data_IF_799854222133
#
_entry.id   IF_799854222133
#
_cell.length_a   1.000
_cell.length_b   1.000
_cell.length_c   1.000
_cell.angle_alpha   90.00
_cell.angle_beta   90.00
_cell.angle_gamma   90.00
#
_symmetry.space_group_name_H-M   'P 1'
#
loop_
_entity.id
_entity.type
_entity.pdbx_description
1 polymer ?
#
# COMPACT_ATOMS: atom_id res chain seq x y z
N UNK A 1 18.12 30.81 -35.66
CA UNK A 1 18.84 30.29 -34.64
C UNK A 1 17.51 29.95 -33.51
N UNK A 2 17.76 28.75 -33.73
CA UNK A 2 16.32 28.32 -32.92
C UNK A 2 17.21 27.72 -31.68
N UNK A 3 16.48 28.44 -30.75
CA UNK A 3 16.36 27.93 -29.01
C UNK A 3 15.53 26.77 -28.96
N UNK A 4 16.22 25.86 -28.78
CA UNK A 4 15.77 24.95 -28.09
C UNK A 4 16.03 24.94 -26.59
N UNK A 5 14.80 25.23 -25.79
CA UNK A 5 14.94 24.97 -24.27
C UNK A 5 15.00 23.50 -23.69
N UNK A 6 15.73 23.67 -22.89
CA UNK A 6 15.77 22.24 -22.51
C UNK A 6 14.46 22.43 -21.75
N UNK A 7 13.23 22.46 -22.30
CA UNK A 7 12.03 23.03 -20.76
C UNK A 7 11.78 21.63 -19.60
N UNK A 8 12.32 20.36 -20.29
CA UNK A 8 11.76 19.27 -19.40
C UNK A 8 12.61 18.98 -18.13
N UNK A 9 13.85 20.05 -18.23
CA UNK A 9 14.80 19.45 -16.51
C UNK A 9 14.55 20.34 -15.57
N UNK A 10 13.51 20.92 -15.27
CA UNK A 10 12.69 22.18 -14.87
C UNK A 10 12.00 20.86 -13.79
N UNK A 11 11.00 20.22 -14.32
CA UNK A 11 10.30 19.19 -13.71
C UNK A 11 10.48 18.14 -12.74
N UNK A 12 11.81 17.52 -13.34
CA UNK A 12 12.22 17.10 -12.47
C UNK A 12 12.91 16.85 -11.43
N UNK A 13 13.25 18.05 -10.98
CA UNK A 13 14.24 18.58 -10.11
C UNK A 13 12.90 18.79 -8.36
N UNK A 14 11.87 19.16 -8.70
CA UNK A 14 10.65 18.98 -7.77
C UNK A 14 9.96 18.12 -7.67
N UNK A 15 9.60 17.25 -8.62
CA UNK A 15 8.80 15.99 -8.65
C UNK A 15 9.73 14.63 -8.42
N UNK A 16 9.77 14.47 -7.29
CA UNK A 16 10.19 12.92 -7.15
C UNK A 16 9.53 11.87 -7.39
N UNK A 17 9.65 11.21 -8.58
CA UNK A 17 8.54 9.91 -8.97
C UNK A 17 8.59 8.90 -7.93
N UNK A 18 7.47 8.25 -7.90
CA UNK A 18 7.23 7.29 -6.75
C UNK A 18 7.62 5.89 -6.99
N UNK A 19 8.40 5.36 -6.47
CA UNK A 19 9.03 3.87 -6.90
C UNK A 19 7.83 2.94 -6.43
N UNK A 20 6.26 3.38 -5.98
CA UNK A 20 5.41 2.80 -5.83
C UNK A 20 5.27 1.69 -7.51
N UNK A 21 5.17 0.55 -7.53
CA UNK A 21 5.24 -0.56 -8.41
C UNK A 21 3.91 0.31 -9.95
N UNK A 22 4.15 -0.05 -11.19
CA UNK A 22 3.22 0.35 -12.06
C UNK A 22 2.31 -1.15 -12.21
N UNK A 23 0.86 -0.98 -12.20
CA UNK A 23 0.43 -2.58 -12.28
C UNK A 23 -0.70 -2.01 -13.64
N UNK A 24 -0.56 -3.14 -14.25
CA UNK A 24 -1.54 -3.60 -15.37
C UNK A 24 -2.86 -4.42 -15.13
N UNK A 25 -3.87 -3.51 -15.97
CA UNK A 25 -5.68 -4.24 -15.48
C UNK A 25 -5.42 -5.39 -15.70
N UNK A 26 -4.54 -5.77 -17.03
CA UNK A 26 -4.54 -7.16 -17.21
C UNK A 26 -3.70 -8.51 -17.13
N UNK A 27 -3.36 -9.70 -17.00
CA UNK A 27 -2.28 -10.67 -16.61
C UNK A 27 -1.74 -11.22 -18.46
N UNK A 28 -1.18 -11.42 -18.60
CA UNK A 28 -0.41 -12.03 -20.43
C UNK A 28 -1.55 -13.10 -20.45
N UNK A 29 -2.13 -13.68 -19.41
CA UNK A 29 -3.55 -14.68 -19.31
C UNK A 29 -4.12 -14.29 -19.53
N UNK A 30 -4.67 -12.85 -19.57
CA UNK A 30 -6.00 -12.44 -20.15
C UNK A 30 -7.07 -12.38 -18.32
N UNK A 31 -6.54 -12.09 -17.99
CA UNK A 31 -7.63 -12.45 -16.17
C UNK A 31 -7.31 -11.09 -16.05
N UNK A 32 -8.90 -10.50 -15.53
CA UNK A 32 -8.90 -9.33 -14.95
C UNK A 32 -9.20 -9.50 -13.60
N UNK A 33 -9.31 -8.30 -12.89
CA UNK A 33 -9.88 -8.31 -11.80
C UNK A 33 -10.76 -7.33 -11.08
N UNK A 34 -11.33 -7.80 -10.12
CA UNK A 34 -12.39 -6.81 -9.64
C UNK A 34 -12.48 -6.60 -7.73
N UNK A 35 -12.46 -5.39 -7.30
CA UNK A 35 -13.05 -5.83 -6.22
C UNK A 35 -14.07 -5.93 -5.75
N UNK A 36 -14.56 -6.77 -5.09
CA UNK A 36 -16.20 -7.29 -4.26
C UNK A 36 -16.50 -6.13 -3.24
N UNK A 37 -17.76 -5.43 -3.48
CA UNK A 37 -18.38 -4.72 -2.60
C UNK A 37 -17.42 -3.53 -3.08
N UNK A 38 -17.16 -2.80 -1.33
CA UNK A 38 -16.48 -1.38 -1.21
C UNK A 38 -14.64 -1.75 -1.69
N UNK A 39 -14.47 0.06 -2.32
CA UNK A 39 -13.35 -0.50 -3.03
C UNK A 39 -12.26 -0.10 -1.78
N UNK A 40 -12.79 0.63 -0.84
CA UNK A 40 -12.06 1.09 0.33
C UNK A 40 -11.54 -0.22 1.24
N UNK A 41 -12.58 -1.23 1.25
CA UNK A 41 -12.43 -2.57 2.05
C UNK A 41 -12.74 -2.03 3.91
N UNK A 42 -12.72 -3.73 4.24
CA UNK A 42 -12.89 -3.10 5.52
C UNK A 42 -12.31 -3.20 6.88
N UNK A 43 -11.77 -1.73 7.74
CA UNK A 43 -11.22 -1.07 8.34
C UNK A 43 -12.11 -1.90 9.65
N UNK A 44 -10.66 -2.48 10.59
CA UNK A 44 -11.56 -3.26 11.84
C UNK A 44 -10.27 -2.53 12.73
N UNK A 45 -11.07 -1.66 13.84
CA UNK A 45 -10.34 -0.96 14.93
C UNK A 45 -9.88 -2.34 15.54
N UNK A 46 -8.68 -1.50 16.01
CA UNK A 46 -7.98 -3.05 17.31
C UNK A 46 -7.92 -1.86 18.60
N UNK A 47 -7.42 -2.73 19.78
CA UNK A 47 -7.53 -2.21 21.10
C UNK A 47 -6.52 -1.16 20.86
N UNK A 48 -6.36 -0.06 21.95
CA UNK A 48 -5.13 0.84 21.78
C UNK A 48 -5.77 2.57 22.27
N UNK A 49 -5.05 3.49 22.55
CA UNK A 49 -5.63 4.83 22.59
C UNK A 49 -4.68 5.58 21.05
N UNK A 50 -5.81 6.20 20.60
CA UNK A 50 -4.98 7.31 19.71
C UNK A 50 -4.10 8.40 20.36
N UNK A 51 -3.38 7.94 20.97
CA UNK A 51 -2.69 9.33 21.07
C UNK A 51 -1.34 10.12 20.28
N UNK A 52 -1.45 11.15 19.24
CA UNK A 52 -0.72 11.92 19.21
C UNK A 52 0.04 11.94 17.74
N UNK A 53 -0.52 11.70 16.83
CA UNK A 53 0.73 11.50 15.64
C UNK A 53 1.68 12.55 15.43
N UNK A 54 2.48 12.31 15.18
CA UNK A 54 3.61 13.29 15.00
C UNK A 54 4.30 13.57 13.93
N UNK A 55 3.40 14.63 13.16
CA UNK A 55 3.49 14.64 11.59
C UNK A 55 4.79 15.32 11.30
N UNK A 56 6.04 14.99 11.87
CA UNK A 56 7.42 15.65 12.01
C UNK A 56 8.37 14.45 11.91
N UNK A 57 8.00 13.11 12.00
CA UNK A 57 8.26 11.67 12.58
C UNK A 57 8.98 11.55 10.64
N UNK A 58 10.28 10.58 11.10
CA UNK A 58 11.18 10.08 10.72
C UNK A 58 11.55 9.07 10.80
N UNK A 59 11.83 7.72 10.46
CA UNK A 59 12.44 6.36 11.18
C UNK A 59 13.97 7.14 11.86
N UNK A 60 13.64 6.60 13.02
CA UNK A 60 15.07 7.11 13.90
C UNK A 60 14.87 8.07 14.73
N UNK A 61 13.62 8.84 14.42
CA UNK A 61 13.48 10.38 15.01
C UNK A 61 12.44 10.41 16.03
N UNK A 62 13.02 8.92 16.89
CA UNK A 62 11.93 8.79 18.56
C UNK A 62 10.72 8.15 18.23
N UNK A 63 9.65 8.01 19.01
CA UNK A 63 8.32 7.16 18.62
C UNK A 63 7.70 7.58 17.55
N UNK A 64 7.74 6.50 16.70
CA UNK A 64 6.73 6.56 15.41
C UNK A 64 5.40 6.87 15.81
N UNK A 65 5.07 7.38 14.57
CA UNK A 65 3.03 7.56 14.71
C UNK A 65 2.49 6.31 15.12
N UNK A 66 1.32 5.88 15.55
CA UNK A 66 0.99 5.49 15.80
C UNK A 66 -0.31 4.67 14.51
N UNK A 67 -0.43 3.63 14.18
CA UNK A 67 -1.58 2.80 13.18
C UNK A 67 -2.83 3.75 13.37
N UNK A 68 -3.30 4.61 12.41
CA UNK A 68 -4.84 4.56 12.85
C UNK A 68 -5.56 4.99 11.28
N UNK A 69 -5.28 4.43 10.24
CA UNK A 69 -5.82 3.17 9.11
C UNK A 69 -5.15 2.72 8.61
N UNK A 70 -6.01 2.25 7.64
CA UNK A 70 -5.77 1.32 6.69
C UNK A 70 -6.14 1.59 5.37
N UNK A 71 -5.93 1.85 4.18
CA UNK A 71 -6.89 1.74 3.06
C UNK A 71 -6.27 1.34 1.43
N UNK A 72 -6.98 0.69 0.95
CA UNK A 72 -6.31 0.30 -0.31
C UNK A 72 -6.12 0.92 -1.03
N UNK A 73 -5.27 1.32 -1.81
CA UNK A 73 -4.18 2.24 -2.78
C UNK A 73 -4.45 1.76 -4.30
N UNK A 74 -3.93 0.55 -4.71
CA UNK A 74 -3.49 0.55 -5.83
C UNK A 74 -3.30 -1.32 -6.02
N UNK A 75 -3.76 -1.79 -6.80
CA UNK A 75 -3.92 -3.10 -6.77
C UNK A 75 -3.91 -3.49 -8.74
N UNK A 76 -3.68 -4.69 -9.33
CA UNK A 76 -3.30 -5.25 -10.62
C UNK A 76 -2.38 -6.18 -10.61
N UNK A 77 -1.18 -6.18 -11.70
CA UNK A 77 -0.73 -6.85 -12.13
C UNK A 77 0.69 -6.24 -11.93
N UNK A 78 1.51 -7.05 -11.36
CA UNK A 78 2.85 -6.04 -11.45
C UNK A 78 3.78 -6.48 -12.34
N UNK A 79 4.70 -6.37 -12.94
CA UNK A 79 5.85 -6.45 -14.26
C UNK A 79 5.88 -7.88 -14.42
N UNK A 80 6.38 -9.14 -13.46
CA UNK A 80 6.87 -10.07 -13.14
C UNK A 80 5.18 -10.97 -13.65
N UNK A 81 4.20 -10.91 -13.69
CA UNK A 81 2.91 -11.56 -13.94
C UNK A 81 2.37 -11.46 -12.82
N UNK A 82 2.68 -11.37 -11.60
CA UNK A 82 1.81 -11.73 -10.48
C UNK A 82 1.03 -10.87 -9.94
N UNK A 83 0.30 -10.71 -9.17
CA UNK A 83 -0.76 -10.04 -8.57
C UNK A 83 -0.33 -9.51 -7.67
N UNK A 84 -0.47 -7.96 -7.42
CA UNK A 84 0.10 -7.08 -6.42
C UNK A 84 -1.11 -6.14 -5.79
N UNK A 85 -0.64 -5.48 -4.67
CA UNK A 85 -1.26 -4.48 -4.08
C UNK A 85 -0.95 -3.46 -3.00
N UNK A 86 -1.31 -2.33 -3.21
CA UNK A 86 -0.84 -1.28 -2.93
C UNK A 86 -1.77 -0.83 -1.57
N UNK A 87 -0.93 -0.85 0.15
CA UNK A 87 -1.96 0.01 0.13
C UNK A 87 -1.57 0.90 1.61
N UNK A 88 -2.18 1.92 1.56
CA UNK A 88 -1.46 2.67 2.22
C UNK A 88 -2.27 2.93 3.66
N UNK A 89 -0.93 3.39 5.42
CA UNK A 89 -1.04 2.92 6.18
C UNK A 89 -0.81 4.62 6.53
N UNK A 90 -1.60 5.13 7.53
CA UNK A 90 -1.13 5.77 8.70
C UNK A 90 -0.43 5.71 9.53
N UNK A 91 0.37 6.00 10.33
CA UNK A 91 1.20 5.87 10.94
C UNK A 91 2.38 4.65 10.66
N UNK A 92 2.45 3.80 11.48
CA UNK A 92 3.91 3.08 11.34
C UNK A 92 4.02 1.62 12.63
N UNK A 93 4.51 0.99 11.93
CA UNK A 93 3.95 -0.43 12.74
C UNK A 93 4.26 -1.68 11.76
N UNK A 94 4.25 -2.91 12.44
CA UNK A 94 5.00 -4.52 12.25
C UNK A 94 3.45 -4.98 11.14
N UNK A 95 3.17 -5.24 10.33
CA UNK A 95 2.33 -5.99 9.53
C UNK A 95 2.15 -7.19 10.03
N UNK A 96 1.21 -8.46 9.92
CA UNK A 96 0.82 -9.55 9.60
C UNK A 96 -0.41 -9.44 8.32
N UNK A 97 0.48 -10.45 7.36
CA UNK A 97 -0.60 -9.92 5.95
C UNK A 97 -0.46 -11.31 5.39
N UNK A 98 -1.57 -11.45 4.82
CA UNK A 98 -2.30 -13.12 4.47
C UNK A 98 -2.81 -12.77 3.20
N UNK A 99 -2.54 -13.23 1.62
CA UNK A 99 -3.40 -13.25 0.42
C UNK A 99 -4.08 -15.45 0.21
N UNK A 100 -5.56 -15.19 0.47
CA UNK A 100 -6.36 -16.22 0.32
C UNK A 100 -5.52 -17.16 1.67
N UNK A 101 -5.58 -16.48 3.03
CA UNK A 101 -5.02 -17.69 3.73
C UNK A 101 -3.27 -17.66 3.85
N UNK A 102 -2.66 -17.31 3.09
CA UNK A 102 -1.12 -17.53 2.77
C UNK A 102 0.02 -16.12 3.17
N UNK A 103 0.24 -16.22 4.18
CA UNK A 103 1.11 -15.19 4.97
C UNK A 103 2.05 -14.42 3.08
N UNK A 104 2.22 -13.13 3.38
CA UNK A 104 2.91 -12.90 2.56
C UNK A 104 3.31 -11.57 3.19
N UNK A 105 4.68 -11.01 2.57
CA UNK A 105 5.48 -9.95 2.93
C UNK A 105 5.60 -8.92 2.14
N UNK A 106 5.27 -7.69 2.65
CA UNK A 106 5.88 -6.36 1.78
C UNK A 106 7.12 -6.52 0.73
N UNK A 107 7.02 -6.31 -0.42
CA UNK A 107 8.16 -6.44 -1.29
C UNK A 107 8.46 -4.81 -1.51
N UNK A 108 7.98 -4.15 -1.48
CA UNK A 108 8.19 -2.13 -1.36
C UNK A 108 7.52 -1.65 -0.10
N UNK A 109 8.35 -0.55 0.32
CA UNK A 109 7.55 0.65 1.27
C UNK A 109 8.05 1.61 0.68
N UNK A 110 7.26 2.48 0.88
CA UNK A 110 7.02 4.20 0.65
C UNK A 110 6.68 5.20 1.41
N UNK A 111 7.40 6.12 2.45
CA UNK A 111 6.64 7.08 2.61
C UNK A 111 5.98 7.85 1.97
N UNK A 112 4.96 8.56 2.57
CA UNK A 112 4.01 9.28 2.00
C UNK A 112 4.08 10.61 3.26
N UNK A 113 4.26 11.97 2.60
CA UNK A 113 4.17 13.21 3.16
C UNK A 113 3.00 14.07 3.32
N UNK A 114 1.93 14.55 4.21
CA UNK A 114 0.72 15.31 3.65
C UNK A 114 1.29 16.48 4.06
N UNK A 115 1.56 16.88 5.35
CA UNK A 115 2.12 17.96 5.86
C UNK A 115 3.05 18.13 6.55
N UNK A 116 4.45 19.60 6.81
CA UNK A 116 5.55 19.00 7.43
C UNK A 116 6.90 18.37 6.53
N UNK A 117 7.41 17.82 7.16
CA UNK A 117 8.55 17.41 6.77
C UNK A 117 8.99 15.94 6.59
N UNK A 118 8.10 14.91 7.64
CA UNK A 118 7.94 13.84 8.31
C UNK A 118 6.91 13.27 7.55
N UNK A 119 7.52 12.04 7.66
CA UNK A 119 6.19 10.85 7.22
C UNK A 119 5.25 10.83 8.28
N UNK A 120 3.96 10.74 7.44
CA UNK A 120 2.36 10.33 8.10
C UNK A 120 2.44 9.34 8.05
N UNK A 121 2.80 8.52 7.27
CA UNK A 121 2.52 7.37 6.90
C UNK A 121 3.30 6.14 5.87
N UNK A 122 2.98 5.01 5.32
CA UNK A 122 3.88 4.29 3.88
C UNK A 122 2.65 3.64 3.39
N UNK A 123 3.01 3.62 2.14
CA UNK A 123 2.81 2.87 1.19
C UNK A 123 3.18 1.44 1.31
N UNK A 124 2.52 0.68 1.55
CA UNK A 124 3.38 -1.15 1.35
C UNK A 124 2.59 -1.96 0.27
N UNK A 125 3.57 -2.53 -0.42
CA UNK A 125 3.38 -3.34 -1.87
C UNK A 125 3.34 -4.47 -1.62
N UNK A 126 2.69 -5.56 -2.17
CA UNK A 126 2.28 -6.92 -1.74
C UNK A 126 2.92 -7.89 -2.95
N UNK A 127 3.85 -8.29 -3.21
CA UNK A 127 3.29 -9.47 -4.34
C UNK A 127 2.65 -10.54 -4.08
N UNK A 128 1.45 -10.99 -4.47
CA UNK A 128 0.36 -11.89 -4.05
C UNK A 128 0.61 -13.04 -4.48
N UNK A 129 1.71 -13.67 -5.84
CA UNK A 129 1.72 -14.57 -6.47
C UNK A 129 1.03 -14.62 -7.24
N UNK A 130 1.30 -15.60 -8.52
CA UNK A 130 0.54 -15.99 -9.35
C UNK A 130 -1.00 -16.44 -9.45
N UNK A 131 -1.70 -15.60 -10.20
CA UNK A 131 -3.46 -15.94 -10.23
C UNK A 131 -3.26 -17.23 -11.11
N UNK A 132 -3.62 -18.32 -10.93
CA UNK A 132 -4.05 -18.99 -12.06
C UNK A 132 -5.64 -19.55 -12.40
N UNK A 133 -6.51 -19.57 -11.29
CA UNK A 133 -7.90 -20.00 -11.51
C UNK A 133 -8.30 -18.47 -10.95
N UNK A 134 -9.50 -18.29 -11.66
CA UNK A 134 -10.56 -17.68 -11.65
C UNK A 134 -11.01 -17.95 -10.32
N UNK A 135 -12.15 -16.78 -9.65
CA UNK A 135 -12.39 -17.04 -8.52
C UNK A 135 -11.93 -16.14 -7.79
N UNK A 136 -12.73 -15.57 -6.05
CA UNK A 136 -12.44 -14.81 -5.17
C UNK A 136 -11.47 -15.26 -4.46
N UNK A 137 -10.29 -13.82 -3.90
CA UNK A 137 -9.28 -14.36 -2.96
C UNK A 137 -9.55 -12.81 -2.23
N UNK A 138 -9.35 -13.04 -0.66
CA UNK A 138 -9.04 -12.17 0.29
C UNK A 138 -7.71 -12.10 0.75
N UNK A 139 -7.84 -10.98 0.92
CA UNK A 139 -6.77 -9.89 1.10
C UNK A 139 -6.70 -9.70 2.52
N UNK A 140 -5.81 -9.57 3.81
CA UNK A 140 -6.16 -9.41 4.93
C UNK A 140 -4.74 -8.97 5.74
N UNK A 141 -4.88 -8.04 6.08
CA UNK A 141 -3.31 -7.33 7.22
C UNK A 141 -4.17 -6.73 8.29
N UNK A 142 -3.24 -6.75 9.29
CA UNK A 142 -3.44 -6.33 10.08
C UNK A 142 -1.71 -5.49 10.99
N UNK A 143 -1.80 -4.34 11.21
CA UNK A 143 -0.80 -3.62 11.50
C UNK A 143 -0.87 -3.50 13.27
N UNK A 144 0.56 -3.32 14.03
CA UNK A 144 0.34 -3.70 15.28
C UNK A 144 1.55 -2.20 15.86
N UNK A 145 1.08 -0.88 15.64
CA UNK A 145 2.13 -0.04 15.98
C UNK A 145 2.94 -0.14 17.01
N UNK A 146 4.37 0.25 16.53
CA UNK A 146 5.39 -0.16 16.84
C UNK A 146 5.76 0.74 18.21
N UNK A 147 5.50 2.35 18.53
CA UNK A 147 5.61 2.66 19.66
C UNK A 147 4.21 2.21 21.08
N UNK A 148 2.90 1.60 20.37
CA UNK A 148 2.13 1.79 20.79
C UNK A 148 1.64 -0.08 20.35
N UNK A 149 2.33 -0.99 20.78
CA UNK A 149 1.84 -2.33 20.40
C UNK A 149 0.22 -2.47 20.77
N UNK A 150 -0.69 -2.11 21.84
CA UNK A 150 -1.60 -2.35 21.98
C UNK A 150 -2.61 -1.65 21.04
N UNK A 151 -2.01 -0.94 20.37
CA UNK A 151 -3.09 -0.40 19.17
C UNK A 151 -2.70 -1.02 17.38
N UNK A 152 -3.59 -1.47 17.33
CA UNK A 152 -3.46 -2.82 16.10
C UNK A 152 -4.98 -2.04 15.63
N UNK A 153 -4.90 -2.05 14.09
CA UNK A 153 -5.95 -1.58 13.03
C UNK A 153 -5.04 -2.67 11.56
N UNK A 154 -6.74 -3.37 11.11
CA UNK A 154 -6.84 -4.59 10.75
C UNK A 154 -7.72 -3.78 9.31
N UNK A 155 -7.34 -4.62 7.99
CA UNK A 155 -8.01 -4.27 6.50
C UNK A 155 -8.06 -5.37 5.89
N UNK A 156 -9.12 -5.77 5.04
CA UNK A 156 -9.71 -6.70 4.34
C UNK A 156 -10.47 -6.50 3.68
N UNK A 157 -10.25 -7.16 2.07
CA UNK A 157 -11.03 -6.81 0.55
C UNK A 157 -10.49 -8.19 0.01
N UNK A 158 -11.50 -8.36 -0.88
CA UNK A 158 -11.90 -9.52 -1.93
C UNK A 158 -11.74 -9.11 -3.19
N UNK A 159 -10.58 -9.79 -4.13
CA UNK A 159 -10.21 -9.59 -5.20
C UNK A 159 -10.84 -11.00 -5.68
N UNK A 160 -11.66 -10.27 -6.83
CA UNK A 160 -12.43 -11.20 -8.01
C UNK A 160 -11.64 -11.74 -9.36
N UNK A 161 -11.04 -12.54 -9.70
CA UNK A 161 -10.31 -13.17 -11.00
C UNK A 161 -11.46 -13.48 -11.96
N UNK A 162 -11.63 -13.14 -13.22
CA UNK A 162 -12.49 -13.54 -14.26
C UNK A 162 -11.62 -14.02 -15.53
N UNK A 163 -11.84 -14.70 -15.99
CA UNK A 163 -10.71 -15.29 -17.19
C UNK A 163 -11.14 -14.28 -18.29
N UNK A 164 -10.86 -14.36 -19.18
CA UNK A 164 -11.39 -13.23 -20.40
C UNK A 164 -11.84 -14.44 -21.73
#
# INVERSE_FOLDING_TARGET
>A
LTMLMGMGTMVSAAEKESSIPEYSETNDGGMTVNIAGDQEGTIVEGSGNEEGINPLWWPGDGPAPQVTSISLYKYGWLTNGNFGVTIKVYGYGSDTTTFDGRSISWIHQEPFIISGTGADGFYYTYDCGPITQAGSYRFNTTFRSTNFPNTTRSFSTVFTFSAN
#
